data_IF_805046124296
#
_entry.id   IF_805046124296
#
_cell.length_a   1.000
_cell.length_b   1.000
_cell.length_c   1.000
_cell.angle_alpha   90.00
_cell.angle_beta   90.00
_cell.angle_gamma   90.00
#
_symmetry.space_group_name_H-M   'P 1'
#
loop_
_entity.id
_entity.type
_entity.pdbx_description
1 polymer ?
#
# COMPACT_ATOMS: atom_id res chain seq x y z
N UNK A 1 7.81 -4.66 -11.15
CA UNK A 1 7.11 -3.33 -11.96
C UNK A 1 7.21 -2.09 -11.49
N UNK A 2 7.25 -1.40 -12.47
CA UNK A 2 7.50 0.45 -12.32
C UNK A 2 5.93 1.36 -12.39
N UNK A 3 5.86 2.22 -12.27
CA UNK A 3 5.09 2.97 -11.99
C UNK A 3 5.32 4.73 -12.53
N UNK A 4 4.21 4.77 -13.50
CA UNK A 4 4.01 6.08 -14.01
C UNK A 4 3.39 7.64 -12.61
N UNK A 5 2.82 7.16 -11.57
CA UNK A 5 2.37 8.27 -10.64
C UNK A 5 2.22 7.63 -9.20
N UNK A 6 2.68 8.32 -8.86
CA UNK A 6 3.11 8.20 -7.11
C UNK A 6 2.49 9.09 -6.55
N UNK A 7 1.53 8.40 -5.66
CA UNK A 7 0.89 9.88 -4.48
C UNK A 7 1.47 9.29 -3.29
N UNK A 8 2.19 9.92 -2.78
CA UNK A 8 2.33 10.05 -1.36
C UNK A 8 1.60 10.33 -0.08
N UNK A 9 0.95 9.69 0.70
CA UNK A 9 -0.22 9.19 1.31
C UNK A 9 0.15 10.00 3.11
N UNK A 10 0.95 9.24 3.40
CA UNK A 10 1.42 9.48 4.94
C UNK A 10 2.98 8.95 5.64
N UNK A 11 3.42 9.56 6.49
CA UNK A 11 4.53 8.99 7.45
C UNK A 11 4.53 8.75 8.41
N UNK A 12 4.16 7.16 8.95
CA UNK A 12 4.09 6.65 10.18
C UNK A 12 5.55 6.58 10.87
N UNK A 13 5.57 6.39 12.15
CA UNK A 13 6.22 6.48 13.43
C UNK A 13 5.68 4.59 13.87
N UNK A 14 6.57 3.81 14.15
CA UNK A 14 6.60 2.09 14.83
C UNK A 14 6.84 2.15 16.08
N UNK A 15 6.07 2.21 17.27
CA UNK A 15 6.59 2.28 18.57
C UNK A 15 7.74 3.29 18.63
N UNK A 16 6.93 4.33 18.87
CA UNK A 16 7.79 5.88 19.03
C UNK A 16 9.04 5.76 20.28
N UNK A 17 8.18 5.19 21.39
CA UNK A 17 9.40 5.56 22.39
C UNK A 17 10.14 4.52 21.92
N UNK A 18 10.59 3.11 21.38
CA UNK A 18 11.65 2.30 20.77
C UNK A 18 12.34 2.49 19.32
N UNK A 19 12.19 2.97 18.81
CA UNK A 19 12.25 3.05 17.30
C UNK A 19 11.80 4.65 16.92
N UNK A 20 12.90 5.18 16.19
CA UNK A 20 13.39 6.48 15.60
C UNK A 20 12.73 6.32 14.69
N UNK A 21 12.59 4.93 13.09
CA UNK A 21 12.68 4.44 12.50
C UNK A 21 10.61 5.51 11.98
N UNK A 22 10.78 5.57 10.23
CA UNK A 22 10.14 6.28 10.05
C UNK A 22 9.66 5.58 8.23
N UNK A 23 8.22 4.91 8.18
CA UNK A 23 7.93 4.81 6.97
C UNK A 23 7.07 5.31 6.47
N UNK A 24 7.17 5.49 4.94
CA UNK A 24 6.24 6.01 4.09
C UNK A 24 5.33 5.10 3.32
N UNK A 25 4.37 6.17 3.58
CA UNK A 25 3.33 4.89 2.50
C UNK A 25 2.79 5.82 1.26
N UNK A 26 3.01 5.12 0.03
CA UNK A 26 2.69 5.68 -1.28
C UNK A 26 2.14 5.02 -2.18
N UNK A 27 0.99 5.56 -2.64
CA UNK A 27 0.27 4.87 -3.75
C UNK A 27 1.04 4.80 -5.06
N UNK A 28 0.99 3.85 -5.64
CA UNK A 28 1.81 3.42 -7.16
C UNK A 28 0.40 3.30 -8.00
N UNK A 29 0.04 4.26 -9.13
CA UNK A 29 -0.71 3.96 -10.35
C UNK A 29 -0.28 4.15 -11.42
N UNK A 30 -0.93 3.06 -12.74
CA UNK A 30 -0.15 3.65 -13.87
C UNK A 30 1.17 2.40 -13.91
N UNK A 31 0.68 1.21 -13.43
CA UNK A 31 2.16 0.38 -13.29
C UNK A 31 2.36 -0.49 -14.96
N UNK A 32 3.99 -0.67 -14.91
CA UNK A 32 4.10 -0.94 -16.17
C UNK A 32 5.44 -2.52 -15.70
N UNK A 33 5.07 -3.39 -16.78
CA UNK A 33 5.98 -4.04 -16.91
C UNK A 33 7.58 -3.78 -16.24
N UNK A 34 8.16 -4.09 -15.03
CA UNK A 34 9.73 -3.75 -14.82
C UNK A 34 10.43 -4.65 -13.69
N UNK A 35 11.27 -5.11 -14.13
CA UNK A 35 12.00 -5.78 -13.00
C UNK A 35 13.29 -5.23 -13.21
N UNK A 36 13.64 -5.05 -12.02
CA UNK A 36 14.77 -4.18 -11.36
C UNK A 36 15.38 -5.60 -10.07
N UNK A 37 16.76 -6.00 -10.34
CA UNK A 37 17.50 -6.71 -9.46
C UNK A 37 17.25 -6.42 -8.22
N UNK A 38 17.20 -7.28 -7.28
CA UNK A 38 16.44 -7.54 -5.43
C UNK A 38 17.63 -8.33 -4.91
N UNK A 39 18.04 -7.88 -4.41
CA UNK A 39 18.88 -8.19 -2.90
C UNK A 39 18.24 -9.64 -2.50
N UNK A 40 16.83 -10.16 -2.66
CA UNK A 40 16.25 -11.25 -2.04
C UNK A 40 16.82 -12.41 -2.92
N UNK A 41 16.59 -13.36 -2.41
CA UNK A 41 17.28 -14.66 -3.03
C UNK A 41 16.05 -15.35 -4.07
N UNK A 42 14.80 -15.28 -3.15
CA UNK A 42 13.43 -15.84 -4.05
C UNK A 42 12.70 -15.00 -4.61
N UNK A 43 11.66 -14.91 -5.50
CA UNK A 43 10.59 -14.50 -6.40
C UNK A 43 9.73 -14.57 -5.30
N UNK A 44 9.08 -12.93 -4.81
CA UNK A 44 7.88 -12.84 -4.06
C UNK A 44 6.79 -13.14 -5.00
N UNK A 45 6.01 -13.88 -4.07
CA UNK A 45 4.58 -14.15 -4.85
C UNK A 45 3.63 -12.90 -5.37
N UNK A 46 2.87 -12.83 -6.38
CA UNK A 46 1.93 -11.53 -6.70
C UNK A 46 0.61 -11.65 -6.54
N UNK A 47 -0.48 -11.03 -5.29
CA UNK A 47 -1.92 -11.24 -5.51
C UNK A 47 -2.45 -10.37 -6.13
N UNK A 48 -2.94 -10.74 -7.01
CA UNK A 48 -4.15 -9.36 -7.24
C UNK A 48 -5.08 -9.40 -6.39
N UNK A 49 -5.94 -8.02 -5.86
CA UNK A 49 -7.04 -8.19 -5.12
C UNK A 49 -7.96 -6.98 -5.58
N UNK A 50 -9.24 -7.32 -6.06
CA UNK A 50 -10.11 -5.88 -6.46
C UNK A 50 -10.06 -4.98 -4.96
N UNK A 51 -10.24 -3.85 -5.67
CA UNK A 51 -10.30 -2.48 -5.30
C UNK A 51 -11.53 -2.13 -4.14
N UNK A 52 -12.83 -3.34 -5.06
CA UNK A 52 -14.25 -2.82 -4.64
C UNK A 52 -14.16 -3.60 -3.49
N UNK A 53 -13.07 -5.00 -3.40
CA UNK A 53 -13.50 -5.53 -2.19
C UNK A 53 -11.75 -5.72 -1.30
N UNK A 54 -11.63 -4.37 -1.38
CA UNK A 54 -10.10 -3.93 -0.67
C UNK A 54 -10.45 -4.29 1.04
N UNK A 55 -11.56 -4.51 1.55
CA UNK A 55 -11.93 -4.08 2.85
C UNK A 55 -11.98 -5.81 3.42
N UNK A 56 -11.98 -6.49 2.41
CA UNK A 56 -12.26 -8.01 2.74
C UNK A 56 -10.52 -8.64 3.15
N UNK A 57 -9.37 -7.61 2.86
CA UNK A 57 -8.15 -8.55 3.56
C UNK A 57 -8.17 -8.36 4.65
N UNK A 58 -8.85 -7.62 5.72
CA UNK A 58 -9.09 -7.35 7.11
C UNK A 58 -9.47 -8.78 7.72
N UNK A 59 -10.25 -9.58 7.33
CA UNK A 59 -10.34 -11.05 7.51
C UNK A 59 -9.42 -11.91 6.85
N UNK A 60 -8.41 -11.44 6.39
CA UNK A 60 -7.22 -12.50 6.42
C UNK A 60 -6.32 -12.72 7.30
N UNK A 61 -6.42 -13.74 7.79
CA UNK A 61 -5.32 -13.99 8.98
C UNK A 61 -3.67 -13.19 8.52
N UNK A 62 -3.01 -13.48 7.57
CA UNK A 62 -1.61 -13.27 6.89
C UNK A 62 -1.84 -11.56 7.02
N UNK A 63 -3.02 -10.55 6.62
CA UNK A 63 -2.83 -9.37 6.52
C UNK A 63 -3.29 -8.62 7.36
N UNK A 64 -2.49 -9.25 9.05
CA UNK A 64 -2.93 -8.08 10.53
C UNK A 64 -1.41 -7.66 10.87
N UNK A 65 -0.70 -6.74 9.71
CA UNK A 65 0.18 -5.73 10.34
C UNK A 65 -0.20 -4.29 10.16
N UNK A 66 -0.40 -3.90 11.03
CA UNK A 66 -0.60 -2.27 11.58
C UNK A 66 -0.28 -1.19 10.61
N UNK A 67 0.94 -1.25 9.60
CA UNK A 67 1.29 -0.50 8.39
C UNK A 67 0.77 -0.74 7.14
N UNK A 68 0.63 -2.63 6.92
CA UNK A 68 -0.42 -2.86 5.81
C UNK A 68 -1.93 -2.44 6.18
N UNK A 69 -2.56 -2.55 7.55
CA UNK A 69 -4.35 -2.06 7.91
C UNK A 69 -3.47 -0.35 7.67
N UNK A 70 -3.47 0.09 7.98
CA UNK A 70 -2.81 1.90 7.61
C UNK A 70 -3.17 2.35 6.25
N UNK A 71 -2.24 1.64 5.44
CA UNK A 71 -2.17 2.26 4.25
C UNK A 71 -3.26 1.53 3.68
N UNK A 72 -3.86 0.42 4.05
CA UNK A 72 -5.43 -0.11 3.35
C UNK A 72 -6.61 1.03 3.42
N UNK A 73 -6.50 1.79 4.55
CA UNK A 73 -7.37 2.74 4.96
C UNK A 73 -7.23 4.17 4.38
N UNK A 74 -5.87 4.03 4.51
CA UNK A 74 -5.39 5.96 3.58
C UNK A 74 -6.02 5.83 2.29
N UNK A 75 -5.43 4.77 1.69
CA UNK A 75 -5.86 4.56 0.02
C UNK A 75 -6.83 4.41 0.10
N UNK A 76 -8.17 3.95 1.01
CA UNK A 76 -9.79 4.17 0.44
C UNK A 76 -10.31 5.11 0.97
N UNK A 77 -9.69 5.87 1.81
CA UNK A 77 -9.91 7.61 2.17
C UNK A 77 -10.19 8.40 0.96
N UNK A 78 -8.46 8.34 0.12
CA UNK A 78 -7.91 8.62 -1.04
C UNK A 78 -9.05 8.20 -2.31
N UNK A 79 -9.64 7.36 -2.19
CA UNK A 79 -10.66 6.76 -3.86
C UNK A 79 -11.85 7.34 -3.55
N UNK A 80 -12.11 7.23 -2.28
CA UNK A 80 -13.43 8.08 -2.31
C UNK A 80 -13.91 9.23 -2.35
N UNK A 81 -12.49 10.25 -1.96
CA UNK A 81 -12.44 11.59 -1.86
C UNK A 81 -11.96 11.95 -3.34
N UNK A 82 -11.81 11.16 -4.58
CA UNK A 82 -11.48 11.02 -5.45
C UNK A 82 -12.54 11.10 -6.62
N UNK A 83 -13.44 10.13 -5.87
CA UNK A 83 -14.71 9.57 -6.13
C UNK A 83 -15.96 11.20 -6.85
N UNK A 84 -15.72 11.76 -5.45
CA UNK A 84 -16.79 12.38 -4.98
C UNK A 84 -16.58 13.91 -5.97
N UNK A 85 -15.21 14.04 -6.42
CA UNK A 85 -14.67 14.87 -7.54
C UNK A 85 -14.85 15.22 -8.76
N UNK A 86 -15.05 13.40 -9.03
CA UNK A 86 -15.55 13.04 -10.16
C UNK A 86 -16.97 13.49 -10.66
N UNK A 87 -17.86 13.56 -9.62
CA UNK A 87 -19.24 13.54 -10.02
C UNK A 87 -19.73 15.20 -10.02
#
# INVERSE_FOLDING_TARGET
MGAEQFTFLHKLTMAPSYFSSRMNIVLAEDLFPERLEGDEPEQMPVVRWPIARMMELLDDPDFREARSVSALFLVRELLAARAVNVS
#
